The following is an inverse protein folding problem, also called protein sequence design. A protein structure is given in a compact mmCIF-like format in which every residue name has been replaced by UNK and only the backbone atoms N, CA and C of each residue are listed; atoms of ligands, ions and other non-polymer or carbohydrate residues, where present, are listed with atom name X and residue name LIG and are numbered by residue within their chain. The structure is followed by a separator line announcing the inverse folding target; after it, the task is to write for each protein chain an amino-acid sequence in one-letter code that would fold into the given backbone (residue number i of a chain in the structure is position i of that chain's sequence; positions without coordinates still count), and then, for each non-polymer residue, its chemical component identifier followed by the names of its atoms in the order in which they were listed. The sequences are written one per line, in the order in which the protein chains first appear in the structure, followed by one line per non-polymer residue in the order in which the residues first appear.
data_IF_915569649608
#
_entry.id   IF_915569649608
#
_cell.length_a   1.000
_cell.length_b   1.000
_cell.length_c   1.000
_cell.angle_alpha   90.00
_cell.angle_beta   90.00
_cell.angle_gamma   90.00
#
_symmetry.space_group_name_H-M   'P 1'
#
loop_
_entity.id
_entity.type
_entity.pdbx_description
1 polymer ?
#
# COMPACT_ATOMS: atom_id res chain seq x y z
N UNK A 1 26.09 -4.36 15.42
CA UNK A 1 26.14 -2.59 15.53
C UNK A 1 24.50 -2.25 15.70
N UNK A 2 23.41 -2.76 15.10
CA UNK A 2 21.91 -2.70 14.96
C UNK A 2 22.05 -3.07 16.69
N UNK A 3 22.49 -4.36 16.80
CA UNK A 3 22.10 -4.95 18.13
C UNK A 3 22.06 -4.65 19.11
N UNK A 4 23.71 -3.70 19.40
CA UNK A 4 23.80 -2.48 20.56
C UNK A 4 22.79 -1.22 20.50
N UNK A 5 22.16 -0.94 19.53
CA UNK A 5 21.02 0.64 19.58
C UNK A 5 19.69 0.10 19.57
N UNK A 6 19.34 -1.10 19.52
CA UNK A 6 18.13 -1.87 19.51
C UNK A 6 18.17 -1.86 21.12
N UNK A 7 18.68 -2.21 21.91
CA UNK A 7 18.90 -2.65 23.45
C UNK A 7 18.41 -1.17 24.64
N UNK A 8 17.83 -0.26 23.62
CA UNK A 8 17.07 0.76 24.48
C UNK A 8 15.38 0.50 24.15
N UNK A 9 15.17 0.00 23.61
CA UNK A 9 13.55 -0.79 23.01
C UNK A 9 13.31 -2.02 22.64
N UNK A 10 12.54 -2.63 23.81
CA UNK A 10 12.43 -3.89 23.89
C UNK A 10 11.24 -3.56 22.60
N UNK A 11 10.45 -3.57 21.99
CA UNK A 11 9.82 -3.90 20.77
C UNK A 11 10.47 -3.81 19.68
N UNK A 12 11.72 -3.28 19.91
CA UNK A 12 12.88 -3.27 18.63
C UNK A 12 13.97 -5.14 19.10
N UNK A 13 13.94 -4.75 19.61
CA UNK A 13 14.18 -6.32 20.18
C UNK A 13 13.73 -7.47 19.82
N UNK A 14 12.11 -7.42 19.96
CA UNK A 14 11.14 -8.08 19.49
C UNK A 14 11.19 -8.20 18.09
N UNK A 15 11.43 -7.22 17.43
CA UNK A 15 11.06 -6.87 15.56
C UNK A 15 12.69 -8.13 15.09
N UNK A 16 13.61 -7.56 16.07
CA UNK A 16 15.10 -8.30 15.41
C UNK A 16 15.21 -9.72 15.33
N UNK A 17 14.04 -10.57 16.66
CA UNK A 17 14.16 -11.53 16.90
C UNK A 17 13.32 -12.29 15.88
N UNK A 18 12.56 -11.32 15.41
CA UNK A 18 11.36 -11.91 14.62
C UNK A 18 10.28 -12.45 14.97
N UNK A 19 9.73 -11.69 16.12
CA UNK A 19 8.71 -11.94 16.89
C UNK A 19 7.40 -11.68 16.32
N UNK A 20 6.32 -12.31 16.74
CA UNK A 20 5.05 -11.78 16.24
C UNK A 20 4.47 -10.47 16.70
N UNK A 21 4.17 -9.26 15.90
CA UNK A 21 4.20 -7.99 17.31
C UNK A 21 2.37 -8.00 16.90
N UNK A 22 2.11 -7.72 18.20
CA UNK A 22 1.13 -7.05 19.15
C UNK A 22 0.35 -5.37 18.95
N UNK A 23 -0.48 -5.37 18.94
CA UNK A 23 -1.11 -4.00 19.16
C UNK A 23 -0.24 -3.05 20.13
N UNK A 24 -0.11 -3.28 21.24
CA UNK A 24 0.59 -2.31 22.15
C UNK A 24 2.24 -2.29 21.43
N UNK A 25 2.69 -2.92 20.20
CA UNK A 25 4.07 -3.20 19.74
C UNK A 25 3.98 -2.20 18.52
N UNK A 26 3.33 -1.92 18.13
CA UNK A 26 2.88 -1.11 16.86
C UNK A 26 2.25 0.56 17.46
N UNK A 27 1.60 0.63 18.60
CA UNK A 27 1.99 1.94 19.51
C UNK A 27 3.27 2.11 19.57
N UNK A 28 3.98 1.56 20.30
CA UNK A 28 5.51 1.86 20.50
C UNK A 28 6.07 2.15 19.88
N UNK A 29 6.05 1.49 17.87
CA UNK A 29 7.10 1.90 17.25
C UNK A 29 6.54 2.71 16.44
N UNK A 30 4.75 3.45 16.69
CA UNK A 30 4.42 4.57 15.97
C UNK A 30 4.82 5.88 16.60
N UNK A 31 5.39 5.76 17.87
CA UNK A 31 5.81 6.99 18.93
C UNK A 31 7.23 6.82 18.87
N UNK A 32 8.19 6.12 17.85
CA UNK A 32 9.47 5.64 18.40
C UNK A 32 10.04 7.07 17.38
N UNK A 33 10.68 8.05 17.94
CA UNK A 33 11.23 9.20 17.24
C UNK A 33 12.68 9.03 16.42
N UNK A 34 13.03 8.07 16.54
CA UNK A 34 14.55 7.80 15.68
C UNK A 34 14.07 6.97 14.45
N UNK A 35 13.42 7.79 13.36
CA UNK A 35 13.61 7.05 12.54
C UNK A 35 14.36 6.58 11.77
N UNK A 36 15.84 6.74 11.44
CA UNK A 36 16.48 6.23 10.99
C UNK A 36 16.58 4.85 11.67
N UNK A 37 16.75 4.65 12.70
CA UNK A 37 16.61 3.67 13.44
C UNK A 37 15.54 2.42 12.98
N UNK A 38 14.39 2.90 12.76
CA UNK A 38 13.34 2.35 12.84
C UNK A 38 13.37 1.66 11.27
N UNK A 39 13.42 2.87 10.39
CA UNK A 39 14.21 2.65 8.88
C UNK A 39 15.33 1.47 8.65
N UNK A 40 16.49 1.61 9.39
CA UNK A 40 17.39 0.83 9.79
C UNK A 40 16.71 -1.30 9.57
N UNK A 41 16.35 -0.87 10.93
CA UNK A 41 15.15 -2.25 10.89
C UNK A 41 14.40 -2.52 10.12
N UNK A 42 14.40 -1.78 9.66
CA UNK A 42 12.56 -2.47 8.84
C UNK A 42 13.22 -2.68 7.53
N UNK A 43 14.60 -2.49 7.09
CA UNK A 43 15.03 -2.63 5.90
C UNK A 43 15.89 -4.05 6.18
N UNK A 44 16.40 -4.02 7.43
CA UNK A 44 17.39 -5.60 7.77
C UNK A 44 16.02 -6.65 7.71
N UNK A 45 15.15 -6.27 8.77
CA UNK A 45 14.00 -7.27 8.92
C UNK A 45 13.67 -7.47 7.04
N UNK A 46 13.02 -6.61 6.24
CA UNK A 46 13.40 -6.87 4.89
C UNK A 46 13.74 -7.45 4.43
N UNK A 47 15.04 -7.33 4.27
CA UNK A 47 16.10 -8.00 3.80
C UNK A 47 16.78 -9.48 4.28
N UNK A 48 16.09 -9.98 5.56
CA UNK A 48 16.16 -11.54 6.01
C UNK A 48 14.81 -11.97 5.22
N UNK A 49 13.64 -11.15 5.34
CA UNK A 49 12.78 -11.73 4.50
C UNK A 49 12.12 -12.15 3.13
N UNK A 50 12.77 -11.40 2.41
CA UNK A 50 12.82 -11.04 0.83
C UNK A 50 13.91 -10.91 0.16
N UNK A 51 14.96 -10.70 0.57
CA UNK A 51 16.94 -10.39 -0.04
C UNK A 51 16.35 -9.04 -0.41
N UNK A 52 17.41 -9.19 -1.93
CA UNK A 52 17.65 -7.52 -2.46
C UNK A 52 16.33 -7.78 -3.72
N UNK A 53 15.67 -8.75 -3.98
CA UNK A 53 14.42 -9.01 -5.18
C UNK A 53 14.01 -7.76 -5.15
N UNK A 54 13.52 -6.31 -5.60
CA UNK A 54 12.57 -6.01 -5.79
C UNK A 54 11.42 -6.46 -7.47
N UNK A 55 10.69 -6.83 -6.68
CA UNK A 55 9.37 -7.04 -8.09
C UNK A 55 8.40 -6.04 -8.51
N UNK A 56 8.13 -5.85 -9.46
CA UNK A 56 6.79 -4.94 -9.93
C UNK A 56 5.67 -6.18 -11.03
N UNK A 57 4.55 -5.40 -11.02
CA UNK A 57 3.65 -5.98 -11.85
C UNK A 57 3.00 -5.31 -12.56
N UNK A 58 2.72 -5.58 -14.15
CA UNK A 58 2.16 -4.56 -15.05
C UNK A 58 0.43 -3.91 -15.13
N UNK A 59 -0.01 -3.42 -14.09
CA UNK A 59 -1.51 -3.37 -13.63
C UNK A 59 -2.08 -2.29 -14.45
N UNK A 60 -2.71 -2.50 -14.72
CA UNK A 60 -4.11 -1.59 -15.00
C UNK A 60 -5.17 -1.04 -14.71
N UNK A 61 -5.42 0.11 -13.55
CA UNK A 61 -6.95 0.11 -12.91
C UNK A 61 -8.04 0.32 -13.81
N UNK A 62 -9.27 -0.02 -13.93
CA UNK A 62 -10.63 0.54 -14.57
C UNK A 62 -11.37 1.08 -14.16
N UNK A 63 -11.84 2.27 -13.46
CA UNK A 63 -12.93 2.76 -12.83
C UNK A 63 -13.78 2.86 -13.81
N UNK A 64 -14.89 1.98 -13.85
CA UNK A 64 -15.70 1.68 -14.22
C UNK A 64 -17.11 2.49 -13.88
N UNK A 65 -17.22 3.38 -12.80
CA UNK A 65 -18.01 4.51 -12.68
C UNK A 65 -17.35 5.61 -11.67
N UNK A 66 -16.89 6.51 -11.72
CA UNK A 66 -17.03 6.97 -10.38
C UNK A 66 -18.39 7.78 -9.52
N UNK A 67 -19.22 7.27 -9.67
CA UNK A 67 -20.58 7.55 -9.47
C UNK A 67 -20.88 6.69 -7.78
N UNK A 68 -21.39 7.24 -6.42
CA UNK A 68 -20.75 7.12 -5.21
C UNK A 68 -21.87 7.47 -4.04
N UNK A 69 -22.27 6.25 -3.79
CA UNK A 69 -23.83 6.97 -2.79
C UNK A 69 -22.57 7.36 -1.58
N UNK A 70 -21.64 7.22 -0.96
CA UNK A 70 -20.99 7.27 0.44
C UNK A 70 -20.51 8.47 0.49
N UNK A 71 -20.19 9.47 -0.64
CA UNK A 71 -19.51 10.63 -0.64
C UNK A 71 -18.62 11.38 0.53
N UNK A 72 -17.67 10.34 0.64
CA UNK A 72 -16.51 10.35 1.39
C UNK A 72 -15.60 11.27 1.60
N UNK A 73 -14.92 12.12 2.58
CA UNK A 73 -14.96 13.51 2.82
C UNK A 73 -13.51 13.77 2.10
N UNK A 74 -12.03 11.91 2.26
CA UNK A 74 -11.46 12.42 1.71
C UNK A 74 -11.04 11.78 0.12
N UNK A 75 -12.27 11.29 -0.78
CA UNK A 75 -12.26 10.87 -2.11
C UNK A 75 -12.59 12.39 -2.77
N UNK A 76 -11.25 12.31 -3.89
CA UNK A 76 -11.71 13.32 -4.98
C UNK A 76 -12.19 12.56 -5.81
N UNK A 77 -12.60 11.41 -6.15
CA UNK A 77 -13.16 10.57 -7.37
C UNK A 77 -14.35 10.55 -7.03
N UNK A 78 -15.25 10.14 -5.91
CA UNK A 78 -16.64 10.18 -6.04
C UNK A 78 -17.30 11.32 -6.88
N UNK A 79 -18.89 11.39 -7.50
CA UNK A 79 -19.69 11.69 -7.91
C UNK A 79 -20.85 11.11 -7.72
N UNK A 80 -21.74 12.67 -7.28
CA UNK A 80 -22.70 12.27 -7.57
C UNK A 80 -23.93 12.58 -8.79
N UNK A 81 -24.60 11.21 -8.75
CA UNK A 81 -25.48 11.07 -10.22
C UNK A 81 -25.75 11.97 -11.10
N UNK A 82 -25.71 13.54 -10.76
CA UNK A 82 -26.00 14.36 -11.39
C UNK A 82 -24.68 15.24 -11.46
N UNK A 83 -24.04 15.06 -11.10
CA UNK A 83 -22.24 16.07 -11.15
C UNK A 83 -22.16 15.60 -13.12
N UNK A 84 -21.30 17.36 -13.09
CA UNK A 84 -21.33 17.53 -14.66
C UNK A 84 -20.26 16.20 -15.17
N UNK A 85 -19.30 15.68 -14.41
CA UNK A 85 -18.45 14.95 -14.80
C UNK A 85 -18.78 13.33 -14.06
N UNK A 86 -19.80 13.03 -13.46
CA UNK A 86 -20.37 11.94 -13.22
C UNK A 86 -20.33 10.98 -14.22
N UNK A 87 -19.83 9.76 -14.27
CA UNK A 87 -19.96 8.71 -15.86
C UNK A 87 -19.98 7.12 -14.80
N UNK A 88 -20.52 6.23 -15.72
CA UNK A 88 -20.64 4.92 -15.37
C UNK A 88 -20.86 4.25 -16.67
N UNK A 89 -19.57 3.47 -16.91
CA UNK A 89 -19.22 3.10 -18.59
C UNK A 89 -20.24 1.88 -18.60
N UNK A 90 -20.38 1.82 -20.06
CA UNK A 90 -20.48 0.58 -20.57
C UNK A 90 -19.82 -0.39 -21.07
N UNK A 91 -20.18 -1.91 -20.85
CA UNK A 91 -19.40 -2.94 -20.76
C UNK A 91 -19.05 -3.00 -22.32
N UNK A 92 -19.27 -2.21 -23.27
CA UNK A 92 -18.43 -2.29 -24.82
C UNK A 92 -17.72 -1.64 -24.27
N UNK A 93 -17.20 -0.36 -23.45
CA UNK A 93 -16.51 0.50 -23.14
C UNK A 93 -15.42 0.12 -21.99
N UNK A 94 -15.77 -0.75 -21.44
CA UNK A 94 -14.82 -1.34 -20.06
C UNK A 94 -14.11 -2.39 -21.07
N UNK A 95 -14.58 -2.98 -22.01
CA UNK A 95 -14.00 -4.14 -22.82
C UNK A 95 -13.33 -3.67 -23.85
N UNK A 96 -13.14 -2.25 -24.19
CA UNK A 96 -12.20 -1.77 -25.08
C UNK A 96 -11.28 -1.08 -24.00
N UNK A 97 -11.67 -0.58 -23.70
CA UNK A 97 -10.28 0.00 -22.43
C UNK A 97 -9.58 -1.47 -21.89
N UNK A 98 -10.09 -2.40 -21.04
CA UNK A 98 -9.47 -3.52 -20.80
C UNK A 98 -8.59 -3.82 -22.09
N UNK A 99 -9.22 -3.93 -23.44
CA UNK A 99 -8.44 -4.76 -24.33
C UNK A 99 -7.04 -3.25 -24.46
N UNK A 100 -7.13 -2.11 -24.81
CA UNK A 100 -6.12 -1.41 -24.40
C UNK A 100 -5.12 -1.26 -23.22
N UNK A 101 -5.79 -1.53 -22.54
CA UNK A 101 -4.51 -2.16 -21.53
C UNK A 101 -4.04 -2.88 -21.70
N UNK A 102 -4.64 -4.15 -21.99
CA UNK A 102 -3.71 -5.87 -22.38
C UNK A 102 -2.56 -5.57 -23.86
N UNK A 103 -3.03 -4.60 -24.70
CA UNK A 103 -2.41 -4.18 -25.75
C UNK A 103 -0.94 -3.37 -25.23
N UNK A 104 -0.80 -2.85 -24.25
CA UNK A 104 -0.29 -1.72 -23.57
C UNK A 104 0.81 -2.80 -22.53
N UNK A 105 0.44 -4.16 -22.72
CA UNK A 105 1.27 -5.12 -22.20
C UNK A 105 0.79 -5.01 -20.56
N UNK A 106 -0.54 -4.83 -20.06
CA UNK A 106 -1.18 -4.89 -18.85
C UNK A 106 -1.87 -6.37 -18.53
N UNK A 107 -0.80 -6.91 -17.42
CA UNK A 107 -1.04 -8.49 -16.80
C UNK A 107 -1.66 -8.47 -15.86
N UNK A 108 -2.72 -7.23 -15.09
CA UNK A 108 -3.60 -7.77 -14.73
C UNK A 108 -4.43 -6.41 -14.50
N UNK A 109 -5.55 -6.56 -14.28
CA UNK A 109 -6.48 -5.20 -14.44
C UNK A 109 -7.31 -4.62 -12.78
#
# INVERSE_FOLDING_TARGET
VLEKLVGESKVLERVVAGDELGMQDGIELMKYDNHYMLGAIANATRQKLVGNKVTFTASSYLNYTNVCAASCQICAFYRRENDNDAYTLTSEQIESRVSAAKMMGATEM
#
